data_IF_418111617017
#
_entry.id   IF_418111617017
#
_cell.length_a   1.000
_cell.length_b   1.000
_cell.length_c   1.000
_cell.angle_alpha   90.00
_cell.angle_beta   90.00
_cell.angle_gamma   90.00
#
_symmetry.space_group_name_H-M   'P 1'
#
loop_
_entity.id
_entity.type
_entity.pdbx_description
1 polymer ?
#
# COMPACT_ATOMS: atom_id res chain seq x y z
N UNK A 1 -16.58 -6.74 -19.31
CA UNK A 1 -17.11 -5.54 -18.68
C UNK A 1 -15.82 -5.66 -18.22
N UNK A 2 -15.31 -6.33 -17.73
CA UNK A 2 -13.48 -5.27 -16.78
C UNK A 2 -12.90 -4.62 -17.85
N UNK A 3 -12.69 -4.92 -19.36
CA UNK A 3 -11.59 -4.15 -20.40
C UNK A 3 -13.03 -2.71 -20.68
N UNK A 4 -13.49 -2.97 -20.68
CA UNK A 4 -14.21 -1.62 -20.99
C UNK A 4 -14.07 -0.53 -19.42
N UNK A 5 -14.22 -1.44 -18.43
CA UNK A 5 -14.16 0.06 -17.43
C UNK A 5 -12.90 0.22 -16.95
N UNK A 6 -11.76 -0.54 -17.30
CA UNK A 6 -10.08 -0.40 -17.78
C UNK A 6 -9.92 0.84 -18.82
N UNK A 7 -10.73 0.63 -19.96
CA UNK A 7 -10.20 2.13 -21.09
C UNK A 7 -11.27 3.31 -20.08
N UNK A 8 -12.52 3.19 -19.62
CA UNK A 8 -12.93 4.63 -18.78
C UNK A 8 -12.35 4.72 -17.96
N UNK A 9 -11.78 3.90 -17.06
CA UNK A 9 -10.59 4.73 -16.01
C UNK A 9 -9.32 4.88 -16.52
N UNK A 10 -8.64 4.84 -17.63
CA UNK A 10 -7.37 4.55 -18.51
C UNK A 10 -6.65 3.62 -17.90
N UNK A 11 -6.75 2.77 -17.30
CA UNK A 11 -5.66 1.91 -16.53
C UNK A 11 -5.01 0.83 -17.65
N UNK A 12 -3.99 0.80 -17.59
CA UNK A 12 -3.27 0.06 -18.22
C UNK A 12 -2.98 -0.97 -18.28
N UNK A 13 -3.38 -1.63 -16.93
CA UNK A 13 -2.81 -3.45 -16.87
C UNK A 13 -3.96 -3.48 -15.27
N UNK A 14 -3.95 -4.89 -15.17
CA UNK A 14 -5.04 -5.56 -14.00
C UNK A 14 -4.29 -5.21 -12.80
N UNK A 15 -3.10 -4.90 -12.52
CA UNK A 15 -2.38 -4.27 -11.51
C UNK A 15 -2.52 -2.74 -11.36
N UNK A 16 -2.49 -2.19 -12.17
CA UNK A 16 -2.91 -0.47 -11.55
C UNK A 16 -5.01 -0.53 -11.26
N UNK A 17 -5.29 -1.43 -11.85
CA UNK A 17 -7.14 -1.18 -11.46
C UNK A 17 -6.96 -1.96 -9.90
N UNK A 18 -6.40 -2.99 -10.03
CA UNK A 18 -6.33 -3.69 -8.37
C UNK A 18 -5.82 -2.59 -7.24
N UNK A 19 -5.03 -2.22 -7.81
CA UNK A 19 -4.13 -0.69 -7.02
C UNK A 19 -5.22 0.48 -6.69
N UNK A 20 -5.46 0.58 -7.42
CA UNK A 20 -6.80 1.85 -7.57
C UNK A 20 -7.85 1.78 -6.48
N UNK A 21 -8.46 0.40 -6.99
CA UNK A 21 -9.73 -0.22 -6.10
C UNK A 21 -9.43 -0.06 -5.03
N UNK A 22 -8.08 -0.63 -4.57
CA UNK A 22 -7.42 -1.08 -3.13
C UNK A 22 -7.62 0.51 -2.28
N UNK A 23 -6.94 1.35 -2.85
CA UNK A 23 -6.77 2.48 -2.54
C UNK A 23 -7.79 3.44 -2.63
N UNK A 24 -8.88 3.39 -3.38
CA UNK A 24 -10.32 3.71 -3.33
C UNK A 24 -10.56 3.23 -1.92
N UNK A 25 -11.18 1.70 -1.55
CA UNK A 25 -11.32 1.22 -0.86
C UNK A 25 -10.63 1.54 0.86
N UNK A 26 -9.69 1.72 0.52
CA UNK A 26 -8.98 2.23 1.76
C UNK A 26 -9.42 3.22 2.03
N UNK A 27 -9.53 4.36 1.27
CA UNK A 27 -9.73 5.67 1.87
C UNK A 27 -11.54 5.89 1.94
N UNK A 28 -12.29 5.40 1.40
CA UNK A 28 -13.63 5.07 1.85
C UNK A 28 -13.71 3.97 3.47
N UNK A 29 -13.19 3.32 3.80
CA UNK A 29 -12.82 3.01 5.55
C UNK A 29 -12.45 4.11 6.03
N UNK A 30 -11.64 4.83 5.98
CA UNK A 30 -11.16 5.82 6.59
C UNK A 30 -12.05 6.76 7.00
N UNK A 31 -12.49 7.22 6.00
CA UNK A 31 -13.74 8.10 6.04
C UNK A 31 -14.92 7.67 6.92
N UNK A 32 -15.23 6.44 7.11
CA UNK A 32 -16.18 5.89 7.23
C UNK A 32 -16.26 5.95 8.63
N UNK A 33 -14.73 5.83 9.23
CA UNK A 33 -14.30 5.22 10.62
C UNK A 33 -13.93 6.77 11.31
N UNK A 34 -13.88 8.05 10.58
CA UNK A 34 -14.21 9.25 11.11
C UNK A 34 -15.31 9.45 10.83
N UNK A 35 -16.85 9.04 10.67
CA UNK A 35 -18.58 9.10 11.04
C UNK A 35 -18.57 9.79 10.06
N UNK A 36 -18.23 10.09 8.45
CA UNK A 36 -18.38 10.53 7.21
C UNK A 36 -19.24 9.60 6.25
N UNK A 37 -20.22 9.98 5.69
CA UNK A 37 -20.91 9.36 4.85
C UNK A 37 -20.44 9.02 3.71
N UNK A 38 -20.51 8.38 2.72
CA UNK A 38 -20.05 8.40 1.56
C UNK A 38 -21.32 8.29 0.49
N UNK A 39 -21.12 9.26 -0.59
CA UNK A 39 -22.60 8.81 -1.65
C UNK A 39 -21.59 8.68 -2.97
N UNK A 40 -22.60 8.02 -3.83
CA UNK A 40 -22.50 8.00 -5.35
C UNK A 40 -23.50 9.16 -5.62
N UNK A 41 -22.88 9.84 -6.84
CA UNK A 41 -23.67 10.87 -6.95
C UNK A 41 -23.99 10.68 -8.51
N UNK A 42 -25.01 11.10 -9.05
CA UNK A 42 -25.22 10.23 -10.85
C UNK A 42 -25.28 11.72 -11.24
N UNK A 43 -25.24 11.94 -12.77
CA UNK A 43 -25.39 13.25 -13.85
C UNK A 43 -26.56 13.84 -13.48
N UNK A 44 -27.52 13.34 -12.63
CA UNK A 44 -29.02 13.39 -12.51
C UNK A 44 -29.19 13.93 -11.45
N UNK A 45 -27.63 13.99 -10.72
CA UNK A 45 -27.88 14.83 -9.11
C UNK A 45 -28.37 13.17 -8.33
N UNK A 46 -29.03 12.02 -8.93
CA UNK A 46 -29.35 11.27 -7.71
C UNK A 46 -28.30 11.35 -6.70
N UNK A 47 -28.42 11.06 -5.54
CA UNK A 47 -27.32 10.54 -4.22
C UNK A 47 -27.98 9.40 -3.74
N UNK A 48 -26.97 8.34 -4.05
CA UNK A 48 -27.15 7.04 -3.42
C UNK A 48 -26.01 6.99 -1.87
N UNK A 49 -26.45 6.41 -1.16
CA UNK A 49 -25.36 6.18 -0.15
C UNK A 49 -24.69 4.84 -0.46
N UNK A 50 -23.26 4.97 -0.17
CA UNK A 50 -22.23 3.76 -0.53
C UNK A 50 -22.49 3.49 0.74
N UNK A 51 -23.25 2.12 0.96
CA UNK A 51 -23.05 1.19 2.56
C UNK A 51 -22.43 -0.45 1.93
N UNK A 52 -21.15 -0.54 2.18
CA UNK A 52 -20.41 -1.64 1.87
C UNK A 52 -19.96 -1.97 3.09
N UNK A 53 -21.20 -3.06 4.08
CA UNK A 53 -20.45 -3.45 5.21
C UNK A 53 -19.30 -5.04 5.35
N UNK A 54 -19.25 -4.91 3.67
CA UNK A 54 -18.16 -5.88 3.55
C UNK A 54 -16.70 -4.99 3.45
N UNK A 55 -16.74 -3.84 3.02
CA UNK A 55 -15.27 -2.95 2.62
C UNK A 55 -14.67 -2.59 3.92
N UNK A 56 -15.17 -2.98 5.17
CA UNK A 56 -14.69 -2.47 6.87
C UNK A 56 -13.46 -3.75 6.97
N UNK A 57 -14.40 -4.79 6.31
CA UNK A 57 -13.37 -6.13 6.46
C UNK A 57 -12.17 -6.70 5.91
N UNK A 58 -12.55 -5.45 4.10
CA UNK A 58 -11.74 -6.02 3.35
C UNK A 58 -10.24 -5.02 3.31
N UNK A 59 -10.55 -3.98 4.19
CA UNK A 59 -9.03 -2.62 4.72
C UNK A 59 -8.97 -2.90 5.93
N UNK A 60 -8.75 -4.29 6.76
CA UNK A 60 -8.09 -3.87 7.88
C UNK A 60 -7.02 -2.84 7.91
N UNK A 61 -6.74 -2.25 9.04
CA UNK A 61 -5.83 -1.94 9.45
C UNK A 61 -4.38 -2.77 9.49
N UNK A 62 -3.85 -2.74 8.87
CA UNK A 62 -2.11 -3.39 8.99
C UNK A 62 -1.25 -2.40 9.34
N UNK A 63 -2.16 -2.15 10.91
CA UNK A 63 -0.55 -1.94 11.45
C UNK A 63 0.17 -2.79 11.57
N UNK A 64 1.15 -2.23 10.86
CA UNK A 64 2.57 -2.81 10.23
C UNK A 64 3.12 -2.97 11.20
N UNK A 65 3.54 -3.63 11.86
CA UNK A 65 4.41 -3.97 12.96
C UNK A 65 5.56 -2.90 12.95
N UNK A 66 5.39 -1.83 13.75
CA UNK A 66 6.34 -0.58 13.67
C UNK A 66 7.58 -1.48 14.91
N UNK A 67 8.00 -2.18 13.94
CA UNK A 67 9.86 -2.24 14.63
C UNK A 67 10.89 -0.69 14.71
N UNK A 68 10.28 -0.41 16.22
CA UNK A 68 11.43 0.39 16.60
C UNK A 68 12.70 -0.01 17.05
N UNK A 69 13.45 -0.03 16.33
CA UNK A 69 14.95 -0.21 16.18
C UNK A 69 15.75 0.93 17.17
N UNK A 70 15.99 0.46 18.31
CA UNK A 70 16.45 1.26 19.11
C UNK A 70 17.76 0.95 19.25
N UNK A 71 18.48 2.10 18.07
CA UNK A 71 20.01 2.22 18.02
C UNK A 71 21.20 3.37 18.91
N UNK A 72 22.02 1.90 19.05
CA UNK A 72 23.13 3.36 19.94
C UNK A 72 23.88 4.11 19.07
N UNK A 73 24.51 5.08 20.17
CA UNK A 73 25.80 5.91 19.21
C UNK A 73 26.21 5.14 18.09
N UNK A 74 27.05 4.15 18.77
CA UNK A 74 28.03 3.28 17.67
C UNK A 74 27.68 2.33 16.60
N UNK A 75 25.89 1.81 16.80
CA UNK A 75 25.64 1.32 16.04
C UNK A 75 24.88 2.67 14.28
N UNK A 76 24.39 3.90 15.05
CA UNK A 76 24.13 4.96 14.19
C UNK A 76 25.84 4.87 13.68
N UNK A 77 27.08 5.07 14.04
CA UNK A 77 27.69 5.73 13.64
C UNK A 77 28.26 4.08 12.40
N UNK A 78 28.39 3.13 12.93
CA UNK A 78 28.75 2.15 12.10
C UNK A 78 27.76 2.00 10.71
N UNK A 79 26.63 2.00 11.27
CA UNK A 79 25.55 2.25 9.94
C UNK A 79 26.28 3.54 8.88
N UNK A 80 26.21 4.37 9.82
CA UNK A 80 26.68 6.00 8.39
C UNK A 80 28.18 5.68 7.88
N UNK A 81 29.41 4.89 8.35
CA UNK A 81 30.60 4.39 8.00
C UNK A 81 30.08 3.43 6.95
N UNK A 82 29.52 2.40 6.85
CA UNK A 82 29.02 1.55 5.90
C UNK A 82 28.48 2.20 4.69
N UNK A 83 27.22 3.21 5.54
CA UNK A 83 26.52 3.78 4.21
C UNK A 83 27.42 4.79 3.00
N UNK A 84 28.49 5.15 3.54
CA UNK A 84 29.24 5.87 3.16
C UNK A 84 30.57 5.27 2.18
N UNK A 85 30.29 4.08 1.97
CA UNK A 85 31.58 3.17 1.67
C UNK A 85 30.99 3.05 0.09
N UNK A 86 32.27 2.22 -0.70
CA UNK A 86 31.48 1.82 -1.85
C UNK A 86 30.58 -0.34 -0.98
N UNK A 87 30.29 -0.30 -1.74
CA UNK A 87 29.47 -1.65 -1.39
C UNK A 87 30.71 -2.86 -2.04
N UNK A 88 31.04 -3.62 -0.67
CA UNK A 88 31.55 -4.57 -0.86
C UNK A 88 30.97 -5.90 -1.99
N UNK A 89 32.16 -6.56 -2.61
CA UNK A 89 31.60 -7.65 -3.18
C UNK A 89 30.94 -8.56 -2.23
N UNK A 90 29.88 -9.28 -2.70
CA UNK A 90 29.65 -10.83 -2.00
C UNK A 90 30.28 -11.79 -1.52
N UNK A 91 30.01 -12.17 -0.22
CA UNK A 91 30.71 -13.26 -0.10
C UNK A 91 30.90 -14.32 -0.87
N UNK A 92 31.78 -15.56 -1.16
CA UNK A 92 31.20 -16.75 -1.91
C UNK A 92 30.26 -17.70 -1.03
N UNK A 93 30.71 -17.41 0.18
CA UNK A 93 28.93 -17.86 1.16
C UNK A 93 27.47 -17.50 1.02
N UNK A 94 27.81 -15.92 0.83
CA UNK A 94 26.40 -15.00 0.44
C UNK A 94 25.81 -16.03 -1.07
N UNK A 95 27.11 -15.75 -2.50
CA UNK A 95 27.13 -15.90 -3.23
C UNK A 95 26.15 -17.69 -3.87
N UNK A 96 26.65 -18.76 -2.82
CA UNK A 96 26.03 -19.26 -2.60
C UNK A 96 24.77 -20.57 -1.95
N UNK A 97 24.45 -19.50 -0.83
CA UNK A 97 23.40 -19.47 -0.30
C UNK A 97 22.02 -18.68 -1.24
N UNK A 98 22.23 -17.82 -2.14
CA UNK A 98 21.81 -17.26 -2.76
C UNK A 98 20.89 -18.07 -4.57
N UNK A 99 22.08 -18.72 -4.89
CA UNK A 99 21.66 -19.89 -5.63
C UNK A 99 20.87 -21.15 -5.39
N UNK A 100 21.19 -21.26 -4.47
CA UNK A 100 20.50 -22.79 -3.72
C UNK A 100 21.41 -23.88 -3.79
#
# INVERSE_FOLDING_TARGET
MVRGLKQELQLTSNTDFLSDAVALFRWAVWERKRGHRIFSETETGERKELMFPRLERVAPELALPRVEIPWTPRELESLADLASREPANPTETLIRAMRG
#
